data_IF_498179644610
#
_entry.id   IF_498179644610
#
_cell.length_a   1.000
_cell.length_b   1.000
_cell.length_c   1.000
_cell.angle_alpha   90.00
_cell.angle_beta   90.00
_cell.angle_gamma   90.00
#
_symmetry.space_group_name_H-M   'P 1'
#
loop_
_entity.id
_entity.type
_entity.pdbx_description
1 polymer ?
#
# COMPACT_ATOMS: atom_id res chain seq x y z
N UNK A 1 1.77 -1.71 -1.72
CA UNK A 1 2.09 -2.51 -2.24
C UNK A 1 1.09 -3.79 -2.20
N UNK A 2 1.40 -4.47 -1.50
CA UNK A 2 0.20 -5.69 -0.56
C UNK A 2 -0.81 -5.08 0.13
N UNK A 3 -1.42 -4.08 0.50
CA UNK A 3 -1.88 -2.95 1.07
C UNK A 3 -3.04 -2.59 0.18
N UNK A 4 -2.13 -1.97 -0.79
CA UNK A 4 -2.90 -1.42 -2.20
C UNK A 4 -3.69 -1.94 -2.80
N UNK A 5 -3.30 -3.68 -3.11
CA UNK A 5 -4.59 -5.03 -3.56
C UNK A 5 -5.46 -5.64 -2.78
N UNK A 6 -4.90 -5.27 -1.00
CA UNK A 6 -5.56 -5.56 -0.35
C UNK A 6 -7.01 -4.85 -0.57
N UNK A 7 -7.12 -3.71 -0.58
CA UNK A 7 -8.05 -2.65 -0.61
C UNK A 7 -8.44 -2.86 -1.39
N UNK A 8 -7.81 -2.64 -2.94
CA UNK A 8 -8.60 -2.78 -4.13
C UNK A 8 -9.47 -4.10 -4.19
N UNK A 9 -9.13 -5.50 -3.91
CA UNK A 9 -9.94 -6.69 -3.90
C UNK A 9 -10.42 -6.77 -2.74
N UNK A 10 -10.35 -6.80 -1.40
CA UNK A 10 -11.33 -7.00 0.19
C UNK A 10 -11.76 -5.88 0.52
N UNK A 11 -11.83 -4.40 0.41
CA UNK A 11 -12.16 -3.68 0.80
C UNK A 11 -13.54 -3.70 1.22
N UNK A 12 -14.43 -4.29 0.73
CA UNK A 12 -15.66 -4.70 1.50
C UNK A 12 -15.72 -5.87 2.74
N UNK A 13 -14.92 -6.63 2.66
CA UNK A 13 -14.51 -7.59 3.62
C UNK A 13 -13.69 -7.37 5.33
N UNK A 14 -12.51 -6.57 4.50
CA UNK A 14 -11.61 -6.79 5.24
C UNK A 14 -11.02 -4.92 5.58
N UNK A 15 -10.23 -5.18 6.41
CA UNK A 15 -9.68 -3.66 6.46
C UNK A 15 -7.90 -4.05 6.70
N UNK A 16 -7.74 -3.77 5.33
CA UNK A 16 -6.42 -4.19 4.66
C UNK A 16 -5.40 -2.58 5.63
N UNK A 17 -3.87 -3.49 6.43
CA UNK A 17 -2.96 -2.42 7.10
C UNK A 17 -1.58 -3.66 6.71
N UNK A 18 -0.71 -2.13 6.91
CA UNK A 18 0.65 -2.43 6.32
C UNK A 18 1.27 -1.40 7.70
N UNK A 19 2.57 -2.30 7.99
CA UNK A 19 3.23 -2.10 9.14
C UNK A 19 5.04 -2.69 9.00
N UNK A 20 5.50 -1.90 9.27
CA UNK A 20 7.32 -2.52 8.91
C UNK A 20 7.82 -2.10 10.37
N UNK A 21 9.62 -3.14 10.32
CA UNK A 21 9.99 -3.11 11.89
C UNK A 21 10.99 -1.81 11.90
N UNK A 22 11.33 -1.08 10.36
CA UNK A 22 11.87 0.09 9.96
C UNK A 22 11.12 0.97 9.25
N UNK A 23 11.28 1.98 8.88
CA UNK A 23 10.39 3.10 8.06
C UNK A 23 11.48 4.01 6.92
N UNK A 24 11.48 3.40 5.69
CA UNK A 24 12.25 3.44 4.88
C UNK A 24 11.20 5.00 3.86
N UNK A 25 10.19 4.96 4.46
CA UNK A 25 9.09 5.89 3.37
C UNK A 25 8.42 4.84 1.92
N UNK A 26 7.89 5.36 1.52
CA UNK A 26 7.37 4.88 0.45
C UNK A 26 8.24 5.03 -0.94
N UNK A 27 8.22 3.53 -1.13
CA UNK A 27 9.35 3.52 -2.59
C UNK A 27 8.61 4.23 -3.44
N UNK A 28 9.14 5.01 -4.52
CA UNK A 28 8.18 5.74 -5.50
C UNK A 28 8.46 4.70 -7.01
N UNK A 29 9.00 3.64 -7.08
CA UNK A 29 8.83 2.46 -7.96
C UNK A 29 7.52 1.64 -7.80
N UNK A 30 7.19 2.15 -6.36
CA UNK A 30 5.99 1.07 -5.75
C UNK A 30 4.90 1.66 -5.78
N UNK A 31 4.80 2.95 -6.28
CA UNK A 31 4.01 3.89 -6.57
C UNK A 31 3.68 3.91 -8.02
N UNK A 32 4.26 3.84 -8.70
CA UNK A 32 4.51 3.75 -10.23
C UNK A 32 3.84 2.04 -10.50
N UNK A 33 4.35 1.20 -10.11
CA UNK A 33 4.52 0.28 -10.43
C UNK A 33 2.66 -0.28 -9.93
N UNK A 34 2.10 0.24 -8.81
CA UNK A 34 0.73 -0.08 -8.62
C UNK A 34 -0.06 0.84 -9.53
N UNK A 35 0.54 2.42 -10.20
CA UNK A 35 -0.56 3.11 -10.76
C UNK A 35 -0.66 2.45 -12.29
N UNK A 36 0.46 1.57 -12.55
CA UNK A 36 0.10 1.04 -14.14
C UNK A 36 -1.25 0.06 -14.08
N UNK A 37 -1.21 -0.95 -12.60
CA UNK A 37 -2.63 -1.43 -12.08
C UNK A 37 -3.86 -1.01 -12.12
N UNK A 38 -3.82 0.80 -11.90
CA UNK A 38 -4.80 1.46 -11.72
C UNK A 38 -4.98 1.76 -9.98
N UNK A 39 -3.95 1.50 -9.35
CA UNK A 39 -4.01 1.38 -7.53
C UNK A 39 -3.31 2.47 -7.33
N UNK A 40 -3.54 3.69 -6.76
CA UNK A 40 -3.19 4.59 -6.51
C UNK A 40 -2.59 3.84 -4.82
N UNK A 41 -1.03 4.27 -4.49
CA UNK A 41 -0.44 4.01 -3.30
C UNK A 41 -0.09 5.05 -2.44
N UNK A 42 -0.05 6.06 -3.47
CA UNK A 42 0.84 7.51 -3.26
C UNK A 42 0.43 7.76 -1.87
N UNK A 43 -0.79 7.59 -1.26
CA UNK A 43 -1.43 8.47 0.29
C UNK A 43 -1.07 7.33 1.10
N UNK A 44 -0.77 5.92 1.12
CA UNK A 44 -0.24 5.13 1.72
C UNK A 44 0.97 5.52 2.68
N UNK A 45 1.18 5.50 3.86
CA UNK A 45 2.24 5.71 4.81
C UNK A 45 2.65 4.26 5.46
N UNK A 46 4.19 4.56 5.44
CA UNK A 46 5.15 3.57 6.35
C UNK A 46 4.70 3.34 8.12
N UNK A 47 4.24 2.91 8.24
CA UNK A 47 3.94 2.79 9.94
C UNK A 47 4.95 1.88 10.69
N UNK A 48 5.69 1.96 11.87
CA UNK A 48 6.16 1.68 12.82
C UNK A 48 4.87 0.24 13.06
N UNK A 49 5.95 -1.18 13.47
CA UNK A 49 4.99 -1.61 14.06
C UNK A 49 4.63 -1.54 16.01
#
# INVERSE_FOLDING_TARGET
MAEGYGKALLKDQYECRSAGVEKHGLNPYAVEAMAEDGIDISQQKSKLI
#
